data_IF_554836767744
#
_entry.id   IF_554836767744
#
_cell.length_a   1.000
_cell.length_b   1.000
_cell.length_c   1.000
_cell.angle_alpha   90.00
_cell.angle_beta   90.00
_cell.angle_gamma   90.00
#
_symmetry.space_group_name_H-M   'P 1'
#
loop_
_entity.id
_entity.type
_entity.pdbx_description
1 polymer ?
#
# COMPACT_ATOMS: atom_id res chain seq x y z
N UNK A 1 -13.94 18.37 13.46
CA UNK A 1 -12.72 17.68 12.83
C UNK A 1 -12.41 18.71 11.70
N UNK A 2 -11.08 19.28 12.01
CA UNK A 2 -10.44 19.85 11.42
C UNK A 2 -10.05 19.57 10.14
N UNK A 3 -10.21 19.19 8.82
CA UNK A 3 -9.95 18.90 7.38
C UNK A 3 -8.99 20.10 7.09
N UNK A 4 -7.63 19.58 7.28
CA UNK A 4 -6.75 20.18 6.96
C UNK A 4 -6.37 19.95 5.30
N UNK A 5 -6.20 20.81 4.34
CA UNK A 5 -6.32 20.67 3.32
C UNK A 5 -4.89 20.23 2.55
N UNK A 6 -5.02 19.60 1.78
CA UNK A 6 -3.49 19.11 1.03
C UNK A 6 -3.05 19.47 -0.42
N UNK A 7 -1.93 20.12 -0.41
CA UNK A 7 -1.43 20.50 -1.73
C UNK A 7 -1.03 19.32 -2.65
N UNK A 8 -1.07 19.52 -3.92
CA UNK A 8 -0.52 18.33 -4.27
C UNK A 8 0.20 19.20 -5.65
N UNK A 9 1.46 19.14 -5.87
CA UNK A 9 1.93 19.58 -7.19
C UNK A 9 1.91 18.68 -8.08
N UNK A 10 0.77 18.60 -9.23
CA UNK A 10 0.53 17.53 -10.23
C UNK A 10 1.34 18.00 -12.26
N UNK A 11 1.27 16.90 -12.03
CA UNK A 11 1.99 17.29 -14.04
C UNK A 11 0.83 17.02 -14.64
N UNK A 12 0.98 17.07 -16.08
CA UNK A 12 -0.01 16.94 -16.93
C UNK A 12 -0.56 15.21 -17.16
N UNK A 13 0.26 14.51 -16.84
CA UNK A 13 0.23 13.06 -16.40
C UNK A 13 -1.10 12.54 -15.61
N UNK A 14 -0.11 12.73 -14.21
CA UNK A 14 -1.03 12.75 -13.48
C UNK A 14 -3.10 13.55 -12.72
N UNK A 15 -2.79 14.76 -13.87
CA UNK A 15 -3.88 15.80 -13.85
C UNK A 15 -4.85 15.15 -14.76
N UNK A 16 -4.42 14.27 -15.58
CA UNK A 16 -6.02 13.50 -16.68
C UNK A 16 -5.77 12.17 -16.34
N UNK A 17 -5.25 11.36 -15.46
CA UNK A 17 -5.58 10.18 -14.44
C UNK A 17 -6.46 11.03 -13.69
N UNK A 18 -6.49 11.54 -13.09
CA UNK A 18 -7.00 12.08 -11.53
C UNK A 18 -8.72 12.24 -12.46
N UNK A 19 -8.60 13.19 -13.39
CA UNK A 19 -9.47 13.32 -13.65
C UNK A 19 -10.36 12.14 -14.48
N UNK A 20 -9.74 11.42 -15.09
CA UNK A 20 -10.51 10.14 -15.76
C UNK A 20 -10.68 9.11 -14.32
N UNK A 21 -10.29 9.08 -13.66
CA UNK A 21 -10.75 8.31 -12.58
C UNK A 21 -12.07 9.13 -11.67
N UNK A 22 -11.84 10.18 -11.27
CA UNK A 22 -13.04 10.93 -10.81
C UNK A 22 -14.26 10.86 -11.60
N UNK A 23 -14.06 11.42 -12.58
CA UNK A 23 -15.28 11.03 -13.66
C UNK A 23 -15.90 9.54 -13.74
N UNK A 24 -15.16 8.75 -13.33
CA UNK A 24 -15.54 7.06 -13.74
C UNK A 24 -16.23 7.19 -12.47
N UNK A 25 -15.83 7.31 -11.42
CA UNK A 25 -16.17 7.02 -10.00
C UNK A 25 -17.35 7.70 -9.38
N UNK A 26 -16.98 9.01 -9.76
CA UNK A 26 -17.82 10.16 -9.49
C UNK A 26 -17.90 10.79 -8.13
N UNK A 27 -16.38 10.61 -8.22
CA UNK A 27 -15.67 11.31 -6.93
C UNK A 27 -14.86 12.14 -6.96
N UNK A 28 -14.41 13.39 -5.85
CA UNK A 28 -13.72 14.31 -6.44
C UNK A 28 -12.22 14.09 -6.37
N UNK A 29 -10.99 14.54 -6.98
CA UNK A 29 -9.98 14.34 -7.44
C UNK A 29 -8.70 13.95 -5.86
N UNK A 30 -9.38 14.75 -5.14
CA UNK A 30 -9.08 14.63 -3.64
C UNK A 30 -8.69 13.14 -3.56
N UNK A 31 -10.52 12.86 -3.31
CA UNK A 31 -11.01 11.33 -2.68
C UNK A 31 -9.98 10.39 -3.47
N UNK A 32 -9.83 10.41 -4.62
CA UNK A 32 -9.40 9.72 -5.42
C UNK A 32 -7.85 9.37 -5.25
N UNK A 33 -7.74 10.35 -4.78
CA UNK A 33 -5.93 10.53 -4.04
C UNK A 33 -5.51 9.87 -2.65
N UNK A 34 -6.68 10.46 -2.12
CA UNK A 34 -6.91 9.49 -0.51
C UNK A 34 -7.09 8.04 -0.90
N UNK A 35 -7.94 7.37 -1.37
CA UNK A 35 -8.17 6.26 -1.62
C UNK A 35 -7.02 5.66 -2.37
N UNK A 36 -6.36 6.18 -3.31
CA UNK A 36 -5.26 5.54 -3.49
C UNK A 36 -4.12 5.28 -2.63
N UNK A 37 -3.74 5.83 -1.68
CA UNK A 37 -3.00 6.49 -0.91
C UNK A 37 -3.21 5.42 0.19
N UNK A 38 -4.19 5.41 0.70
CA UNK A 38 -4.68 4.13 2.03
C UNK A 38 -5.00 2.97 1.28
N UNK A 39 -4.95 2.60 -0.15
CA UNK A 39 -4.87 1.14 -0.26
C UNK A 39 -3.35 0.46 -0.68
N UNK A 40 -2.87 1.78 -1.29
CA UNK A 40 -1.35 1.14 -1.22
C UNK A 40 -0.59 1.26 0.35
N UNK A 41 -1.01 2.21 1.03
CA UNK A 41 -0.73 1.81 2.40
C UNK A 41 -1.11 0.37 3.01
N UNK A 42 -2.28 0.47 3.08
CA UNK A 42 -2.70 -1.55 3.20
C UNK A 42 -1.88 -2.57 3.09
N UNK A 43 -1.88 -2.22 1.52
CA UNK A 43 -1.28 -3.37 0.37
C UNK A 43 0.50 -3.61 1.01
N UNK A 44 1.30 -2.05 1.48
CA UNK A 44 2.24 -2.47 2.20
C UNK A 44 2.81 -2.47 3.35
N UNK A 45 1.09 -2.54 4.43
CA UNK A 45 2.11 -3.44 5.44
C UNK A 45 1.46 -4.32 5.44
N UNK A 46 0.66 -4.76 5.35
CA UNK A 46 0.85 -6.59 4.77
C UNK A 46 1.73 -7.09 4.32
N UNK A 47 2.78 -6.87 3.44
CA UNK A 47 3.79 -7.41 2.99
C UNK A 47 5.06 -7.17 3.79
N UNK A 48 4.97 -6.25 4.57
CA UNK A 48 5.64 -5.78 5.28
C UNK A 48 5.73 -7.11 6.57
N UNK A 49 4.16 -6.82 7.51
CA UNK A 49 3.73 -8.10 8.11
C UNK A 49 4.25 -9.17 7.93
N UNK A 50 4.35 -9.80 7.09
CA UNK A 50 4.65 -11.20 6.49
C UNK A 50 5.67 -11.43 6.38
N UNK A 51 6.59 -10.44 5.97
CA UNK A 51 8.13 -10.42 5.71
C UNK A 51 8.49 -10.30 7.56
N UNK A 52 8.30 -9.49 8.28
CA UNK A 52 8.48 -9.37 9.76
C UNK A 52 8.64 -10.78 10.59
N UNK A 53 6.91 -11.59 10.11
CA UNK A 53 6.63 -12.53 10.65
C UNK A 53 7.71 -13.77 10.27
N UNK A 54 7.89 -14.02 9.34
CA UNK A 54 8.75 -14.86 8.61
C UNK A 54 10.64 -14.95 8.74
N UNK A 55 10.37 -13.91 8.82
CA UNK A 55 12.07 -13.32 9.68
C UNK A 55 12.13 -13.91 10.86
N UNK A 56 11.10 -13.24 12.00
CA UNK A 56 11.47 -14.26 13.17
C UNK A 56 11.28 -15.32 13.13
N UNK A 57 10.50 -16.38 12.48
CA UNK A 57 10.26 -17.92 12.25
C UNK A 57 11.65 -18.53 11.99
N UNK A 58 12.12 -17.50 11.01
CA UNK A 58 13.54 -18.20 10.58
C UNK A 58 14.47 -18.24 11.11
N UNK A 59 14.70 -17.25 12.08
CA UNK A 59 15.40 -17.06 12.96
C UNK A 59 15.14 -17.69 14.20
N UNK A 60 14.09 -18.65 14.68
CA UNK A 60 13.70 -18.86 15.55
C UNK A 60 13.84 -20.82 15.33
N UNK A 61 13.30 -21.08 14.24
CA UNK A 61 13.26 -22.63 13.55
C UNK A 61 13.90 -22.66 12.10
N UNK A 62 15.02 -21.98 12.20
CA UNK A 62 15.37 -22.14 10.70
C UNK A 62 16.24 -23.36 10.62
N UNK A 63 16.85 -23.74 11.71
CA UNK A 63 17.76 -25.06 11.48
C UNK A 63 16.74 -26.21 11.06
N UNK A 64 15.53 -25.93 12.39
CA UNK A 64 14.53 -27.18 11.79
C UNK A 64 13.64 -27.31 10.66
N UNK A 65 13.37 -26.01 10.12
CA UNK A 65 12.61 -26.12 8.56
C UNK A 65 13.70 -26.56 7.66
N UNK A 66 15.47 -26.22 7.51
CA UNK A 66 16.21 -27.30 6.98
C UNK A 66 16.43 -28.36 6.96
N UNK A 67 16.06 -28.72 8.15
CA UNK A 67 16.58 -30.06 8.24
C UNK A 67 14.66 -31.08 7.60
N UNK A 68 13.37 -30.41 7.89
CA UNK A 68 12.68 -30.75 7.56
C UNK A 68 12.20 -31.17 6.07
N UNK A 69 13.03 -29.82 5.73
CA UNK A 69 12.92 -29.97 4.18
C UNK A 69 14.45 -30.27 3.10
N UNK A 70 14.84 -30.97 3.89
CA UNK A 70 16.25 -31.97 3.54
C UNK A 70 15.82 -33.22 3.37
N UNK A 71 14.92 -33.83 3.54
CA UNK A 71 14.30 -35.05 2.91
C UNK A 71 13.47 -35.17 1.34
#
# INVERSE_FOLDING_TARGET
MTAMAFTLRTDAELEAALAELAATQGLSKQEVVRRAVLDLHQRTQHKSRVAAASAASRERWGEVLDRLGSV
#
